data_IF_239414346320
#
_entry.id   IF_239414346320
#
_cell.length_a   1.000
_cell.length_b   1.000
_cell.length_c   1.000
_cell.angle_alpha   90.00
_cell.angle_beta   90.00
_cell.angle_gamma   90.00
#
_symmetry.space_group_name_H-M   'P 1'
#
loop_
_entity.id
_entity.type
_entity.pdbx_description
1 polymer ?
#
# COMPACT_ATOMS: atom_id res chain seq x y z
N UNK A 1 -28.22 -65.81 -44.28
CA UNK A 1 -28.05 -65.02 -45.54
C UNK A 1 -28.46 -63.48 -45.05
N UNK A 2 -26.97 -62.76 -45.58
CA UNK A 2 -26.66 -60.94 -45.54
C UNK A 2 -26.59 -60.58 -44.51
N UNK A 3 -25.35 -60.13 -44.13
CA UNK A 3 -24.89 -59.21 -43.19
C UNK A 3 -24.98 -57.74 -43.56
N UNK A 4 -25.81 -57.05 -43.39
CA UNK A 4 -25.27 -55.69 -43.76
C UNK A 4 -24.95 -54.51 -42.88
N UNK A 5 -23.42 -54.02 -42.79
CA UNK A 5 -22.92 -53.29 -42.22
C UNK A 5 -23.43 -52.04 -42.00
N UNK A 6 -23.43 -51.24 -40.75
CA UNK A 6 -23.39 -49.82 -40.36
C UNK A 6 -22.43 -49.55 -39.23
N UNK A 7 -21.32 -49.06 -40.35
CA UNK A 7 -20.18 -48.12 -39.46
C UNK A 7 -20.48 -46.64 -40.05
N UNK A 8 -20.86 -46.03 -39.53
CA UNK A 8 -21.27 -44.62 -39.46
C UNK A 8 -20.44 -43.61 -37.72
N UNK A 9 -19.32 -42.77 -37.91
CA UNK A 9 -19.64 -41.54 -37.11
C UNK A 9 -19.10 -41.27 -35.84
N UNK A 10 -17.50 -42.05 -35.41
CA UNK A 10 -17.30 -41.27 -34.12
C UNK A 10 -16.33 -40.28 -34.47
N UNK A 11 -16.56 -39.19 -35.08
CA UNK A 11 -15.21 -38.07 -35.50
C UNK A 11 -15.99 -36.96 -35.72
N UNK A 12 -16.53 -36.34 -34.75
CA UNK A 12 -17.13 -35.08 -34.05
C UNK A 12 -17.22 -34.50 -32.91
N UNK A 13 -15.95 -34.52 -32.67
CA UNK A 13 -16.16 -33.83 -30.89
C UNK A 13 -14.98 -34.00 -30.33
N UNK A 14 -13.91 -33.49 -30.92
CA UNK A 14 -12.69 -33.64 -30.48
C UNK A 14 -11.83 -32.18 -30.86
N UNK A 15 -11.98 -31.51 -31.38
CA UNK A 15 -12.35 -29.88 -32.37
C UNK A 15 -12.30 -29.04 -31.33
N UNK A 16 -13.63 -29.31 -30.52
CA UNK A 16 -14.09 -27.72 -29.65
C UNK A 16 -13.30 -27.76 -28.23
N UNK A 17 -12.87 -28.46 -27.45
CA UNK A 17 -12.47 -28.91 -26.45
C UNK A 17 -10.97 -28.02 -26.29
N UNK A 18 -10.22 -27.40 -26.87
CA UNK A 18 -8.62 -26.84 -27.22
C UNK A 18 -8.96 -24.93 -27.67
N UNK A 19 -9.77 -24.76 -27.54
CA UNK A 19 -10.07 -22.99 -27.80
C UNK A 19 -10.24 -23.26 -26.61
N UNK A 20 -10.80 -23.30 -25.59
CA UNK A 20 -11.02 -22.90 -24.22
C UNK A 20 -10.01 -22.49 -23.22
N UNK A 21 -8.66 -23.12 -23.31
CA UNK A 21 -7.55 -22.81 -22.66
C UNK A 21 -6.66 -21.65 -22.86
N UNK A 22 -6.95 -20.99 -24.09
CA UNK A 22 -6.08 -19.91 -24.64
C UNK A 22 -6.55 -18.55 -23.69
N UNK A 23 -7.18 -18.33 -23.00
CA UNK A 23 -8.10 -17.19 -22.15
C UNK A 23 -7.61 -16.95 -21.07
N UNK A 24 -6.56 -17.19 -20.32
CA UNK A 24 -6.52 -17.06 -18.86
C UNK A 24 -5.01 -16.83 -18.29
N UNK A 25 -4.60 -16.45 -19.36
CA UNK A 25 -3.25 -16.13 -18.81
C UNK A 25 -2.97 -14.48 -18.24
N UNK A 26 -3.29 -14.57 -16.82
CA UNK A 26 -3.18 -13.57 -16.04
C UNK A 26 -1.85 -12.69 -16.49
N UNK A 27 -2.06 -11.76 -17.02
CA UNK A 27 -0.65 -10.76 -17.62
C UNK A 27 -0.35 -10.50 -15.98
N UNK A 28 0.73 -10.89 -15.62
CA UNK A 28 1.98 -10.66 -14.39
C UNK A 28 2.01 -9.34 -14.82
N UNK A 29 1.21 -8.07 -14.84
CA UNK A 29 1.73 -6.45 -15.20
C UNK A 29 2.59 -6.50 -14.60
N UNK A 30 4.06 -6.46 -14.59
CA UNK A 30 5.23 -5.94 -13.86
C UNK A 30 5.22 -4.70 -13.58
N UNK A 31 5.21 -4.78 -12.28
CA UNK A 31 5.35 -3.90 -11.05
C UNK A 31 6.31 -2.93 -10.49
N UNK A 32 6.03 -1.59 -11.11
CA UNK A 32 7.53 -0.90 -11.05
C UNK A 32 7.73 0.26 -9.71
N UNK A 33 8.46 0.51 -9.32
CA UNK A 33 8.17 1.61 -8.09
C UNK A 33 8.25 2.99 -8.54
N UNK A 34 7.49 4.13 -8.46
CA UNK A 34 7.07 4.95 -8.56
C UNK A 34 7.22 6.19 -8.01
N UNK A 35 7.23 5.69 -6.28
CA UNK A 35 8.10 6.48 -5.31
C UNK A 35 8.46 6.08 -4.21
N UNK A 36 9.08 6.38 -3.13
CA UNK A 36 9.76 5.98 -2.73
C UNK A 36 9.67 7.12 -1.41
N UNK A 37 9.58 6.55 0.11
CA UNK A 37 9.73 7.32 1.30
C UNK A 37 10.09 6.84 1.84
N UNK A 38 11.86 6.89 2.59
CA UNK A 38 12.77 6.69 3.54
C UNK A 38 12.67 7.60 4.69
N UNK A 39 12.54 6.86 6.13
CA UNK A 39 11.83 7.92 6.70
C UNK A 39 13.49 8.11 7.30
N UNK A 40 14.08 9.62 7.14
CA UNK A 40 15.45 10.21 7.80
C UNK A 40 16.37 10.12 6.60
N UNK A 41 15.86 10.27 5.06
CA UNK A 41 16.85 10.28 3.92
C UNK A 41 15.89 11.27 3.37
N UNK A 42 16.31 12.65 3.76
CA UNK A 42 15.19 13.95 3.12
C UNK A 42 14.88 13.79 1.87
N UNK A 43 15.78 13.60 0.58
CA UNK A 43 15.00 13.62 -0.35
C UNK A 43 14.11 12.89 -0.99
N UNK A 44 13.40 11.98 0.07
CA UNK A 44 12.76 11.17 -0.30
C UNK A 44 11.47 11.23 0.13
N UNK A 45 11.54 12.09 1.10
CA UNK A 45 10.45 12.36 2.33
C UNK A 45 9.28 13.34 1.67
N UNK A 46 9.63 13.79 0.52
CA UNK A 46 7.96 14.34 -0.67
C UNK A 46 7.23 14.22 -0.54
N UNK A 47 6.42 12.95 0.03
CA UNK A 47 5.58 12.65 -0.16
C UNK A 47 4.65 12.58 1.44
N UNK A 48 5.58 13.18 2.38
CA UNK A 48 5.28 13.14 3.84
C UNK A 48 4.27 14.16 4.26
N UNK A 49 3.67 13.99 4.85
CA UNK A 49 2.59 15.15 4.94
C UNK A 49 2.50 15.72 6.52
N UNK A 50 2.47 14.25 7.27
CA UNK A 50 2.50 14.48 8.97
C UNK A 50 3.20 13.89 9.59
N UNK A 51 4.75 13.86 9.85
CA UNK A 51 5.26 12.89 10.38
C UNK A 51 6.64 13.30 11.25
N UNK A 52 7.56 13.28 11.82
CA UNK A 52 8.92 13.97 12.00
C UNK A 52 9.54 12.52 12.17
N UNK A 53 10.83 12.71 11.76
CA UNK A 53 11.95 11.89 12.19
C UNK A 53 12.63 11.63 13.54
N UNK A 54 12.51 10.34 13.98
CA UNK A 54 12.91 9.78 15.20
C UNK A 54 14.28 8.97 14.72
N UNK A 55 15.17 8.91 15.37
CA UNK A 55 16.81 7.81 15.08
C UNK A 55 16.12 6.74 16.31
N UNK A 56 16.07 5.81 16.00
CA UNK A 56 16.16 4.52 16.57
C UNK A 56 17.33 3.99 17.97
N UNK A 57 17.32 3.87 18.66
CA UNK A 57 18.56 3.99 19.66
C UNK A 57 19.13 2.86 18.86
N UNK A 58 20.78 2.90 18.72
CA UNK A 58 21.95 1.60 18.31
C UNK A 58 21.57 0.24 19.33
N UNK A 59 21.43 0.47 20.32
CA UNK A 59 21.45 -0.63 21.37
C UNK A 59 20.01 -1.33 20.82
N UNK A 60 18.95 -0.94 20.05
CA UNK A 60 17.59 -1.05 19.90
C UNK A 60 17.69 -2.31 18.34
N UNK A 61 18.29 -1.94 17.48
CA UNK A 61 18.47 -2.19 16.24
C UNK A 61 19.89 -2.80 15.38
N UNK A 62 20.41 -2.60 16.34
CA UNK A 62 22.16 -2.78 16.26
C UNK A 62 22.83 -1.95 14.68
N UNK A 63 22.12 -1.21 14.24
CA UNK A 63 21.98 0.52 13.05
C UNK A 63 22.12 1.39 13.83
N UNK A 64 22.99 2.11 13.65
CA UNK A 64 23.35 3.80 13.77
C UNK A 64 22.02 4.56 13.02
N UNK A 65 21.96 4.26 11.84
CA UNK A 65 20.85 4.96 10.86
C UNK A 65 19.81 4.56 10.71
N UNK A 66 19.08 3.74 11.82
CA UNK A 66 17.77 3.41 11.65
C UNK A 66 16.95 4.17 12.41
N UNK A 67 15.76 4.78 11.74
CA UNK A 67 15.11 5.83 11.25
C UNK A 67 13.43 5.26 11.61
N UNK A 68 13.06 6.06 11.69
CA UNK A 68 11.11 6.23 11.63
C UNK A 68 10.62 7.37 11.93
N UNK A 69 9.42 7.53 11.17
CA UNK A 69 8.67 8.57 10.89
C UNK A 69 7.72 8.25 12.22
N UNK A 70 7.38 9.29 12.94
CA UNK A 70 6.26 9.37 13.84
C UNK A 70 5.68 10.58 14.60
N UNK A 71 4.15 10.65 14.82
CA UNK A 71 3.45 11.74 14.86
C UNK A 71 2.05 11.58 15.58
N UNK A 72 2.27 11.20 17.05
CA UNK A 72 0.98 11.07 17.51
C UNK A 72 0.62 9.77 17.62
N UNK A 73 -1.09 10.56 17.21
CA UNK A 73 -2.15 9.23 16.96
C UNK A 73 -1.57 8.51 15.58
N UNK A 74 -1.51 9.39 14.45
CA UNK A 74 -1.28 9.07 13.05
C UNK A 74 0.01 9.59 12.48
N UNK A 75 0.36 9.00 11.00
CA UNK A 75 1.50 9.49 10.51
C UNK A 75 0.79 9.55 8.82
N UNK A 76 1.31 10.66 7.96
CA UNK A 76 -0.03 10.96 6.87
C UNK A 76 1.02 10.81 5.81
N UNK A 77 0.73 10.05 4.69
CA UNK A 77 1.13 10.09 3.56
C UNK A 77 0.43 10.56 1.92
N UNK A 78 0.55 11.24 1.08
CA UNK A 78 -0.15 11.88 -0.07
C UNK A 78 0.64 12.40 -0.90
N UNK A 79 -0.11 11.69 -1.89
CA UNK A 79 0.29 11.15 -3.72
C UNK A 79 -0.60 11.84 -4.33
N UNK A 80 -0.35 12.55 -5.26
CA UNK A 80 -1.12 13.33 -6.24
C UNK A 80 -0.79 12.51 -7.60
N UNK A 81 -1.85 12.99 -9.02
CA UNK A 81 -1.33 12.55 -10.11
C UNK A 81 -1.63 11.01 -10.64
N UNK A 82 -2.32 10.10 -9.15
CA UNK A 82 -2.11 8.53 -9.60
C UNK A 82 -3.03 8.40 -10.86
N UNK A 83 -2.46 7.61 -11.32
CA UNK A 83 -3.33 7.02 -12.71
C UNK A 83 -4.19 5.99 -12.59
N UNK A 84 -5.31 5.89 -12.59
CA UNK A 84 -6.64 5.79 -11.91
C UNK A 84 -6.91 4.19 -12.77
N UNK A 85 -6.64 3.84 -13.71
CA UNK A 85 -6.25 2.13 -14.73
C UNK A 85 -5.00 1.84 -14.25
N UNK A 86 -4.16 2.27 -13.57
CA UNK A 86 -2.75 1.32 -13.16
C UNK A 86 -3.41 0.69 -12.02
N UNK A 87 -3.10 -0.64 -11.54
CA UNK A 87 -2.64 -1.20 -10.26
C UNK A 87 -2.19 -0.84 -9.40
N UNK A 88 -1.61 -0.69 -8.60
CA UNK A 88 -0.60 0.03 -7.20
C UNK A 88 -0.41 -0.93 -6.03
N UNK A 89 0.73 -1.24 -5.69
CA UNK A 89 1.20 -2.26 -4.57
C UNK A 89 1.80 -1.29 -3.37
N UNK A 90 2.19 -1.32 -2.61
CA UNK A 90 1.96 -0.69 -1.27
C UNK A 90 3.32 -1.56 -1.14
N UNK A 91 4.65 -1.56 -0.19
CA UNK A 91 5.47 -1.83 0.74
C UNK A 91 5.49 -1.50 1.71
N UNK A 92 5.80 -1.57 2.94
CA UNK A 92 5.87 -0.45 4.22
C UNK A 92 6.53 -1.59 4.95
N UNK A 93 7.33 -0.59 5.55
CA UNK A 93 8.39 -1.21 6.79
C UNK A 93 8.52 -0.45 7.74
N UNK A 94 7.87 -1.19 8.90
CA UNK A 94 7.54 -0.57 10.28
C UNK A 94 9.20 -1.25 10.98
N UNK A 95 9.65 -0.07 11.70
CA UNK A 95 10.89 -0.59 12.40
C UNK A 95 10.60 -0.17 14.26
N UNK A 96 9.72 -0.71 15.10
CA UNK A 96 8.94 -0.04 16.10
C UNK A 96 9.86 0.12 17.48
N UNK A 97 9.89 0.78 18.41
CA UNK A 97 10.60 1.29 19.65
C UNK A 97 10.12 0.67 20.87
N UNK A 98 8.73 0.77 20.58
CA UNK A 98 7.62 -0.47 21.79
C UNK A 98 7.25 -1.12 20.85
N UNK A 99 6.54 -1.99 21.82
CA UNK A 99 5.33 -2.76 21.22
C UNK A 99 3.86 -1.98 21.05
N UNK A 100 3.07 -2.15 20.08
CA UNK A 100 2.13 -1.01 19.36
C UNK A 100 1.27 -1.48 18.20
N UNK A 101 0.03 -1.49 18.17
CA UNK A 101 -0.74 -1.08 17.01
C UNK A 101 -1.11 -0.73 16.47
N UNK A 102 -1.29 -0.97 14.67
CA UNK A 102 -1.50 0.28 14.19
C UNK A 102 -1.74 -0.08 13.00
N UNK A 103 -3.19 0.39 12.23
CA UNK A 103 -3.51 0.09 11.21
C UNK A 103 -3.72 1.69 9.44
N UNK A 104 -3.90 1.23 8.53
CA UNK A 104 -3.61 1.73 7.34
C UNK A 104 -4.63 1.99 6.80
N UNK A 105 -5.36 3.70 6.82
CA UNK A 105 -6.95 3.99 6.02
C UNK A 105 -6.23 4.84 4.88
N UNK A 106 -7.23 4.45 3.98
CA UNK A 106 -7.07 5.45 2.89
C UNK A 106 -8.70 5.73 2.26
N UNK A 107 -8.95 6.94 2.21
CA UNK A 107 -9.87 7.72 1.81
C UNK A 107 -11.23 7.14 2.83
N UNK A 108 -10.86 6.88 3.67
CA UNK A 108 -12.34 6.47 4.64
C UNK A 108 -12.01 4.78 4.92
N UNK A 109 -11.66 4.50 3.99
CA UNK A 109 -11.34 3.17 3.66
C UNK A 109 -10.30 2.37 4.35
N UNK A 110 -10.44 1.00 5.15
CA UNK A 110 -9.64 0.20 5.44
C UNK A 110 -8.42 -0.54 4.56
N UNK A 111 -7.20 -0.03 4.31
CA UNK A 111 -6.24 -0.58 3.50
C UNK A 111 -5.37 -1.93 4.06
N UNK A 112 -4.87 -1.62 5.35
CA UNK A 112 -4.69 -2.77 6.12
C UNK A 112 -4.85 -2.63 7.61
N UNK A 113 -5.63 -3.85 7.92
CA UNK A 113 -6.28 -4.03 9.05
C UNK A 113 -4.69 -3.81 10.39
N UNK A 114 -5.82 -4.12 11.86
CA UNK A 114 -4.63 -4.24 12.86
C UNK A 114 -3.80 -4.89 12.51
N UNK A 115 -2.06 -4.36 12.77
CA UNK A 115 -1.40 -5.50 13.24
C UNK A 115 -0.62 -4.62 14.06
N UNK A 116 0.46 -5.98 14.82
CA UNK A 116 0.96 -5.68 16.06
C UNK A 116 2.24 -5.69 15.83
N UNK A 117 3.18 -4.03 16.32
CA UNK A 117 4.36 -4.25 16.31
C UNK A 117 5.35 -4.59 16.78
N UNK A 118 6.21 -4.86 16.89
CA UNK A 118 6.75 -5.59 17.99
C UNK A 118 8.55 -4.89 18.03
N UNK A 119 8.57 -4.48 19.32
CA UNK A 119 10.08 -4.10 19.65
C UNK A 119 10.88 -4.46 18.88
N UNK A 120 11.76 -3.84 18.42
CA UNK A 120 13.02 -3.51 18.07
C UNK A 120 12.99 -4.98 17.08
N UNK A 121 12.21 -5.36 16.35
CA UNK A 121 11.54 -6.07 15.12
C UNK A 121 11.41 -5.25 13.79
N UNK A 122 12.08 -5.84 13.13
CA UNK A 122 11.72 -5.45 11.51
C UNK A 122 10.62 -5.93 10.79
N UNK A 123 9.34 -5.07 10.52
CA UNK A 123 8.22 -5.92 9.84
C UNK A 123 7.95 -5.42 8.47
N UNK A 124 7.76 -6.39 7.58
CA UNK A 124 7.32 -5.30 6.14
C UNK A 124 6.06 -5.94 5.40
N UNK A 125 5.45 -5.40 5.36
CA UNK A 125 4.38 -5.91 4.46
C UNK A 125 3.61 -5.59 2.99
N UNK A 126 3.26 -6.19 1.91
CA UNK A 126 2.88 -6.12 0.46
C UNK A 126 1.78 -5.91 0.87
N UNK A 127 1.03 -4.79 -0.01
CA UNK A 127 -0.23 -4.40 -0.16
C UNK A 127 -1.08 -3.84 -1.34
N UNK A 128 -1.45 -4.97 -2.22
CA UNK A 128 -2.20 -4.30 -2.92
C UNK A 128 -3.26 -2.89 -2.86
N UNK A 129 -3.26 -2.22 -3.08
CA UNK A 129 -4.53 -0.88 -2.81
C UNK A 129 -5.45 -1.19 -4.17
N UNK A 130 -6.49 -0.77 -3.42
CA UNK A 130 -7.61 -0.75 -3.36
C UNK A 130 -8.19 0.12 -4.94
N UNK A 131 -8.51 0.03 -5.62
CA UNK A 131 -8.78 1.00 -6.47
C UNK A 131 -10.00 2.68 -5.90
N UNK A 132 -10.78 2.00 -5.28
CA UNK A 132 -11.39 3.25 -4.29
C UNK A 132 -10.51 4.35 -3.79
N UNK A 133 -9.06 3.77 -3.50
CA UNK A 133 -8.30 4.20 -2.55
C UNK A 133 -7.73 5.10 -3.41
N UNK A 134 -7.88 5.45 -4.50
CA UNK A 134 -7.30 6.24 -5.36
C UNK A 134 -8.03 6.65 -6.46
N UNK A 135 -9.15 6.52 -6.68
CA UNK A 135 -10.13 6.74 -7.79
C UNK A 135 -10.36 8.29 -8.02
N UNK A 136 -10.14 9.21 -7.40
CA UNK A 136 -10.26 10.72 -7.59
C UNK A 136 -8.78 10.72 -8.30
N UNK A 137 -7.40 9.94 -8.81
CA UNK A 137 -6.14 10.41 -9.12
C UNK A 137 -5.33 11.16 -7.72
N UNK A 138 -6.00 10.97 -6.72
CA UNK A 138 -5.37 10.89 -5.11
C UNK A 138 -5.08 9.92 -4.25
N UNK A 139 -4.02 9.60 -3.77
CA UNK A 139 -3.95 9.08 -3.08
C UNK A 139 -3.38 9.37 -1.38
N UNK A 140 -4.15 9.38 -0.62
CA UNK A 140 -3.60 9.58 1.39
C UNK A 140 -3.87 8.35 1.97
N UNK A 141 -2.73 8.26 2.39
CA UNK A 141 -2.67 7.16 3.11
C UNK A 141 -2.50 7.87 4.98
N UNK A 142 -3.51 7.33 5.47
CA UNK A 142 -3.43 7.87 7.36
C UNK A 142 -2.86 6.50 7.92
N UNK A 143 -1.65 6.28 8.43
CA UNK A 143 -1.33 5.63 9.41
C UNK A 143 -1.65 5.24 10.92
N UNK A 144 -2.65 4.86 11.73
CA UNK A 144 -3.50 5.43 12.54
C UNK A 144 -2.96 4.44 13.89
N UNK A 145 -2.70 4.70 15.28
CA UNK A 145 -2.31 3.77 15.74
C UNK A 145 -3.22 3.85 16.71
N UNK A 146 -3.52 2.15 17.32
CA UNK A 146 -4.86 1.82 17.57
C UNK A 146 -4.45 1.55 19.05
N UNK A 147 -3.35 1.38 19.50
CA UNK A 147 -2.65 1.26 21.01
C UNK A 147 -1.08 1.83 20.90
N UNK A 148 -0.70 2.43 21.81
CA UNK A 148 0.66 2.61 21.62
C UNK A 148 0.55 4.48 21.52
N UNK A 149 1.76 4.89 21.69
CA UNK A 149 1.64 6.58 21.72
C UNK A 149 1.47 7.74 20.39
N UNK A 150 2.18 6.74 19.40
CA UNK A 150 2.66 7.05 18.18
C UNK A 150 2.45 5.94 17.20
N UNK A 151 1.95 6.48 15.76
CA UNK A 151 1.69 5.31 14.68
C UNK A 151 3.30 5.91 14.17
N UNK A 152 3.64 4.84 12.93
CA UNK A 152 5.19 4.74 13.08
C UNK A 152 5.54 4.24 11.58
N UNK A 153 6.24 4.59 10.69
CA UNK A 153 6.41 4.15 9.36
C UNK A 153 7.69 4.34 9.28
N UNK A 154 8.75 3.55 8.66
CA UNK A 154 9.89 3.30 8.82
C UNK A 154 10.66 3.58 7.26
N UNK A 155 9.81 2.97 6.45
CA UNK A 155 9.95 2.99 4.32
C UNK A 155 8.56 2.54 3.98
N UNK A 156 8.19 3.47 3.18
CA UNK A 156 6.88 3.46 2.48
C UNK A 156 7.74 3.49 0.93
N UNK A 157 7.36 2.03 0.05
CA UNK A 157 7.55 2.13 -0.97
C UNK A 157 6.06 1.98 -2.44
N UNK A 158 5.81 2.96 -2.80
CA UNK A 158 4.66 2.83 -4.08
C UNK A 158 5.27 2.26 -5.17
N UNK A 159 4.47 0.87 -5.96
CA UNK A 159 4.74 1.04 -7.08
C UNK A 159 3.42 0.53 -8.30
N UNK A 160 3.77 0.91 -9.27
CA UNK A 160 2.55 0.62 -10.38
C UNK A 160 2.44 -0.07 -11.55
N UNK A 161 1.31 -0.58 -11.53
CA UNK A 161 1.74 -1.45 -12.99
C UNK A 161 1.43 -0.33 -13.93
N UNK A 162 1.68 0.77 -14.54
CA UNK A 162 2.26 2.24 -15.32
C UNK A 162 2.57 2.59 -14.87
N UNK A 163 3.65 2.94 -15.87
CA UNK A 163 4.89 4.62 -15.96
C UNK A 163 4.19 6.00 -14.97
N UNK A 164 4.03 6.23 -13.58
CA UNK A 164 3.79 7.22 -13.09
C UNK A 164 4.54 8.46 -13.18
N UNK A 165 4.32 9.30 -13.01
CA UNK A 165 5.09 10.13 -12.17
C UNK A 165 4.40 11.23 -11.47
N UNK A 166 4.05 10.55 -9.72
CA UNK A 166 3.56 10.63 -9.03
C UNK A 166 4.32 12.17 -8.87
N UNK A 167 3.55 12.50 -7.83
CA UNK A 167 3.96 14.33 -7.31
C UNK A 167 3.13 14.59 -5.42
N UNK A 168 4.23 15.30 -5.06
CA UNK A 168 3.92 15.43 -3.27
C UNK A 168 2.52 16.67 -3.98
N UNK A 169 1.94 16.78 -2.82
CA UNK A 169 0.87 17.52 -2.26
C UNK A 169 1.40 19.25 -1.97
N UNK A 170 1.15 20.30 -2.71
CA UNK A 170 1.11 21.64 -2.64
C UNK A 170 1.22 21.86 -1.39
N UNK A 171 1.90 22.87 -0.99
CA UNK A 171 1.97 23.40 0.19
C UNK A 171 0.59 23.82 1.15
N UNK A 172 0.20 24.52 0.56
CA UNK A 172 -1.63 24.74 0.58
C UNK A 172 -2.42 23.83 0.95
N UNK A 173 -2.09 22.34 0.02
CA UNK A 173 -3.43 21.15 0.38
C UNK A 173 -2.73 20.66 1.43
N UNK A 174 -1.40 20.54 1.35
CA UNK A 174 -0.92 19.94 3.06
C UNK A 174 -1.40 20.37 4.16
N UNK A 175 -1.69 21.60 4.43
CA UNK A 175 -2.43 22.47 5.11
C UNK A 175 -3.47 22.12 5.52
N UNK A 176 -4.45 22.58 4.38
CA UNK A 176 -6.07 21.77 4.51
C UNK A 176 -6.50 20.45 4.86
N UNK A 177 -5.40 19.47 4.43
CA UNK A 177 -5.25 17.86 4.57
C UNK A 177 -4.74 17.99 6.48
N UNK A 178 -3.87 18.71 6.76
CA UNK A 178 -3.41 18.37 8.06
C UNK A 178 -4.57 18.73 9.17
N UNK A 179 -5.73 19.69 8.62
CA UNK A 179 -6.79 20.48 9.25
C UNK A 179 -7.68 19.27 9.41
N UNK A 180 -7.92 19.13 8.10
CA UNK A 180 -8.98 17.70 8.18
C UNK A 180 -9.13 16.77 8.71
N UNK A 181 -7.90 16.07 8.92
CA UNK A 181 -7.25 14.74 9.87
C UNK A 181 -7.33 15.29 11.16
N UNK A 182 -6.82 16.37 11.56
CA UNK A 182 -6.83 16.58 13.01
C UNK A 182 -8.12 16.55 13.65
N UNK A 183 -9.37 17.23 12.72
CA UNK A 183 -10.97 17.48 13.21
C UNK A 183 -11.35 15.55 13.33
N UNK A 184 -10.96 14.73 12.41
CA UNK A 184 -11.83 13.82 12.47
C UNK A 184 -10.77 12.40 13.80
N UNK A 185 -9.96 13.11 14.13
CA UNK A 185 -8.54 12.03 15.02
C UNK A 185 -9.06 12.81 16.61
N UNK A 186 -9.76 13.79 16.61
CA UNK A 186 -10.44 14.32 18.06
C UNK A 186 -11.14 13.27 18.60
N UNK A 187 -11.18 12.49 19.66
CA UNK A 187 -12.11 12.13 20.30
C UNK A 187 -13.56 13.15 20.63
N UNK A 188 -14.47 12.66 19.86
CA UNK A 188 -15.79 13.37 20.72
C UNK A 188 -15.75 13.42 21.64
N UNK A 189 -15.81 14.88 22.39
CA UNK A 189 -16.29 14.93 23.66
C UNK A 189 -17.25 14.26 24.24
N UNK A 190 -17.39 12.98 25.20
CA UNK A 190 -18.45 12.54 25.84
C UNK A 190 -18.99 13.43 26.98
#
# INVERSE_FOLDING_TARGET
>A
MRMVNLCKNKLFNTGLMLFLCLGLQAQNKEMRRVATNDCGVTNTQAFLIKGDDYTLPDSFTGSKEAKTCNFGGTVIYAFDQMDIQADYRMEVVYLADNRREQRIVADGNEVQGPVVLEKGKEQRYMIDLPKKAYAYGQLVLVFEALKGDNAIVSELNLYSSNPAQLKPFGEERKKELVHTCLLYTSPSPR
#
